data_IF_261766907514
#
_entry.id   IF_261766907514
#
_cell.length_a   1.000
_cell.length_b   1.000
_cell.length_c   1.000
_cell.angle_alpha   90.00
_cell.angle_beta   90.00
_cell.angle_gamma   90.00
#
_symmetry.space_group_name_H-M   'P 1'
#
loop_
_entity.id
_entity.type
_entity.pdbx_description
1 polymer ?
#
# COMPACT_ATOMS: atom_id res chain seq x y z
N UNK A 1 10.65 12.20 12.17
CA UNK A 1 11.11 13.44 11.62
C UNK A 1 10.69 13.26 9.87
N UNK A 2 10.00 13.89 9.24
CA UNK A 2 9.44 13.63 8.20
C UNK A 2 10.36 13.06 7.22
N UNK A 3 11.93 13.77 7.10
CA UNK A 3 12.56 13.14 6.60
C UNK A 3 13.06 11.70 6.50
N UNK A 4 13.28 11.49 7.91
CA UNK A 4 13.42 10.26 8.31
C UNK A 4 12.10 9.05 7.74
N UNK A 5 10.89 9.87 8.02
CA UNK A 5 9.74 8.74 7.32
C UNK A 5 10.20 8.88 5.57
N UNK A 6 10.57 9.51 5.12
CA UNK A 6 10.66 9.46 3.58
C UNK A 6 12.30 8.39 3.12
N UNK A 7 12.82 8.66 3.73
CA UNK A 7 14.00 7.73 3.53
C UNK A 7 13.79 6.49 3.91
N UNK A 8 13.25 5.88 5.18
CA UNK A 8 12.51 4.53 5.21
C UNK A 8 11.75 4.48 4.56
N UNK A 9 10.86 5.08 3.94
CA UNK A 9 9.97 4.78 2.75
C UNK A 9 10.71 4.13 1.97
N UNK A 10 11.86 5.08 0.85
CA UNK A 10 12.34 5.09 0.33
C UNK A 10 12.88 3.42 0.02
N UNK A 11 14.17 3.09 1.17
CA UNK A 11 14.79 1.88 1.47
C UNK A 11 13.67 0.79 1.42
N UNK A 12 12.59 0.82 2.12
CA UNK A 12 11.22 -0.31 1.97
C UNK A 12 11.05 -0.18 0.43
N UNK A 13 10.98 0.68 -0.06
CA UNK A 13 10.00 0.35 -1.52
C UNK A 13 10.97 -0.38 -2.71
N UNK A 14 12.47 0.04 -2.64
CA UNK A 14 13.49 -0.49 -3.20
C UNK A 14 13.78 -2.32 -3.00
N UNK A 15 12.92 -2.93 -2.06
CA UNK A 15 12.97 -4.40 -1.62
C UNK A 15 11.21 -4.82 -1.59
N UNK A 16 10.78 -4.34 -1.93
CA UNK A 16 8.92 -4.17 -1.80
C UNK A 16 8.63 -4.56 -3.40
N UNK A 17 9.06 -5.37 -3.86
CA UNK A 17 8.79 -6.26 -4.69
C UNK A 17 6.94 -6.20 -5.62
N UNK A 18 6.36 -6.44 -4.67
CA UNK A 18 4.95 -6.31 -4.61
C UNK A 18 4.36 -4.98 -4.94
N UNK A 19 5.02 -4.22 -3.65
CA UNK A 19 4.25 -2.89 -4.43
C UNK A 19 4.92 -2.41 -5.79
N UNK A 20 6.01 -2.43 -6.22
CA UNK A 20 6.89 -2.54 -7.35
C UNK A 20 5.77 -2.69 -8.60
N UNK A 21 5.80 -4.17 -8.81
CA UNK A 21 5.39 -5.14 -9.44
C UNK A 21 3.64 -4.54 -9.78
N UNK A 22 2.55 -3.81 -8.53
CA UNK A 22 1.34 -3.63 -8.75
C UNK A 22 1.20 -2.32 -8.89
N UNK A 23 2.66 -1.23 -9.54
CA UNK A 23 2.26 0.08 -9.52
C UNK A 23 1.91 0.98 -8.20
N UNK A 24 2.07 0.80 -7.33
CA UNK A 24 1.90 1.41 -6.15
C UNK A 24 2.80 2.78 -6.02
N UNK A 25 2.25 3.55 -5.86
CA UNK A 25 2.77 5.45 -5.49
C UNK A 25 2.89 5.83 -4.31
N UNK A 26 4.26 5.50 -3.63
CA UNK A 26 3.80 6.49 -2.02
C UNK A 26 4.05 8.25 -2.31
N UNK A 27 3.20 8.73 -2.14
CA UNK A 27 3.13 10.29 -2.60
C UNK A 27 3.22 11.35 -1.16
N UNK A 28 2.81 10.60 -0.24
CA UNK A 28 3.38 11.54 0.97
C UNK A 28 3.67 10.59 2.44
N UNK A 29 4.18 10.70 3.33
CA UNK A 29 5.27 10.08 4.22
C UNK A 29 4.79 10.94 5.68
N UNK A 30 5.38 10.81 6.57
CA UNK A 30 5.09 11.56 8.12
C UNK A 30 5.02 10.39 8.90
N UNK A 31 5.26 10.72 10.23
CA UNK A 31 5.21 9.66 11.67
C UNK A 31 4.14 9.06 11.72
N UNK A 32 4.55 7.83 11.55
CA UNK A 32 2.96 7.01 11.44
C UNK A 32 1.93 7.42 10.78
N UNK A 33 2.32 7.93 9.56
CA UNK A 33 1.28 7.64 8.62
C UNK A 33 1.90 7.58 7.32
N UNK A 34 1.24 7.43 6.11
CA UNK A 34 1.65 6.77 4.87
C UNK A 34 0.55 7.19 3.99
N UNK A 35 0.41 7.66 2.32
CA UNK A 35 -0.48 7.92 1.64
C UNK A 35 0.16 7.18 0.13
N UNK A 36 -0.47 5.93 0.06
CA UNK A 36 -0.09 5.24 -0.90
C UNK A 36 -1.27 4.93 -1.93
N UNK A 37 -1.07 5.33 -3.40
CA UNK A 37 -2.06 5.17 -4.51
C UNK A 37 -1.67 4.14 -5.76
N UNK A 38 -2.62 3.52 -6.34
CA UNK A 38 -2.06 2.43 -7.34
C UNK A 38 -3.44 2.77 -8.56
N UNK A 39 -2.84 2.55 -9.69
CA UNK A 39 -3.74 2.59 -10.67
C UNK A 39 -4.66 1.45 -11.02
N UNK A 40 -6.17 1.25 -10.68
CA UNK A 40 -6.44 -0.01 -11.29
C UNK A 40 -6.09 -0.33 -13.00
N UNK A 41 -5.30 -1.75 -12.78
CA UNK A 41 -5.27 -2.21 -14.44
C UNK A 41 -6.19 -3.10 -14.31
N UNK A 42 -5.91 -3.71 -16.17
CA UNK A 42 -7.24 -4.71 -16.43
C UNK A 42 -7.25 -6.11 -15.82
N UNK A 43 -5.79 -6.63 -15.20
CA UNK A 43 -5.20 -7.86 -15.13
C UNK A 43 -5.55 -7.90 -13.16
N UNK A 44 -5.95 -6.92 -12.55
CA UNK A 44 -6.54 -6.55 -11.55
C UNK A 44 -7.85 -6.71 -11.12
N UNK A 45 -8.78 -6.89 -12.46
CA UNK A 45 -10.00 -7.21 -12.49
C UNK A 45 -10.42 -8.60 -11.71
N UNK A 46 -11.77 -8.87 -11.15
CA UNK A 46 -12.30 -10.17 -11.34
C UNK A 46 -13.44 -10.32 -12.12
N UNK A 47 -14.42 -11.34 -12.47
CA UNK A 47 -15.25 -11.96 -13.30
C UNK A 47 -16.23 -10.70 -13.29
N UNK A 48 -16.41 -9.67 -12.47
CA UNK A 48 -17.40 -8.60 -12.32
C UNK A 48 -16.74 -7.62 -13.60
N UNK A 49 -15.50 -7.42 -13.85
CA UNK A 49 -15.04 -6.14 -14.28
C UNK A 49 -14.73 -5.35 -12.75
N UNK A 50 -14.72 -5.83 -11.56
CA UNK A 50 -14.28 -5.00 -10.64
C UNK A 50 -12.91 -4.90 -10.16
N UNK A 51 -12.34 -4.47 -9.33
CA UNK A 51 -11.23 -4.69 -9.23
C UNK A 51 -10.95 -5.10 -7.86
N UNK A 52 -10.58 -6.41 -8.06
CA UNK A 52 -10.65 -7.87 -6.77
C UNK A 52 -10.42 -7.20 -5.72
N UNK A 53 -10.72 -7.70 -4.71
CA UNK A 53 -10.46 -7.50 -3.17
C UNK A 53 -9.42 -7.75 -2.85
N UNK A 54 -8.48 -8.19 -3.05
CA UNK A 54 -7.35 -9.04 -2.85
C UNK A 54 -6.18 -7.88 -3.57
N UNK A 55 -6.77 -7.48 -4.18
CA UNK A 55 -6.22 -6.14 -4.77
C UNK A 55 -5.59 -5.10 -4.28
N UNK A 56 -7.13 -4.08 -3.48
CA UNK A 56 -7.64 -3.64 -2.68
C UNK A 56 -6.77 -3.48 -1.31
N UNK A 57 -7.10 -4.81 -0.81
CA UNK A 57 -6.42 -5.19 0.53
C UNK A 57 -4.73 -4.66 0.30
N UNK A 58 -4.27 -5.18 -0.23
CA UNK A 58 -2.69 -5.28 -0.80
C UNK A 58 -2.33 -3.55 -0.80
N UNK A 59 -2.93 -3.17 -1.41
CA UNK A 59 -2.85 -1.80 -1.16
C UNK A 59 -3.09 -1.31 -0.20
N UNK A 60 -4.42 -1.55 0.86
CA UNK A 60 -4.14 -0.99 2.19
C UNK A 60 -3.53 -1.49 3.37
N UNK A 61 -3.13 -2.77 2.93
CA UNK A 61 -1.97 -3.25 4.18
C UNK A 61 -0.63 -2.75 3.56
N UNK A 62 -0.44 -2.21 2.22
CA UNK A 62 1.22 -1.36 2.15
C UNK A 62 1.07 -0.26 2.89
N UNK A 63 0.31 0.43 2.61
CA UNK A 63 -0.18 1.91 3.20
C UNK A 63 0.13 1.67 4.81
N UNK A 64 -0.26 0.81 5.20
CA UNK A 64 -0.30 0.66 6.48
C UNK A 64 0.77 0.49 7.36
N UNK A 65 2.12 -0.60 6.13
CA UNK A 65 3.02 -0.81 6.47
C UNK A 65 4.46 -0.44 6.51
N UNK A 66 3.99 0.77 5.47
CA UNK A 66 4.69 1.86 5.35
C UNK A 66 4.22 2.97 6.67
N UNK A 67 3.47 3.08 7.38
CA UNK A 67 3.00 4.19 8.11
C UNK A 67 3.62 3.44 9.49
N UNK A 68 3.65 2.06 9.67
CA UNK A 68 4.14 1.26 10.92
C UNK A 68 6.09 1.54 10.94
N UNK A 69 6.31 1.47 9.56
CA UNK A 69 7.76 1.76 9.66
C UNK A 69 8.70 3.05 9.22
N UNK A 70 7.69 4.02 9.69
CA UNK A 70 8.10 5.21 8.99
C UNK A 70 9.57 5.80 9.96
N UNK A 71 9.32 5.32 10.99
CA UNK A 71 10.23 5.49 12.13
C UNK A 71 11.19 4.40 12.06
N UNK A 72 11.44 3.78 11.47
CA UNK A 72 12.43 2.93 11.39
C UNK A 72 12.55 1.35 12.06
N UNK A 73 11.11 1.23 12.72
CA UNK A 73 11.03 0.34 13.65
C UNK A 73 10.88 -0.87 12.43
N UNK A 74 11.12 -1.84 12.56
CA UNK A 74 10.44 -3.03 11.91
C UNK A 74 9.23 -3.50 12.30
N UNK A 75 8.16 -3.29 11.09
CA UNK A 75 6.96 -4.19 11.97
C UNK A 75 6.03 -5.00 10.67
N UNK A 76 4.93 -5.85 11.13
CA UNK A 76 4.47 -6.39 10.20
C UNK A 76 2.86 -6.39 10.43
N UNK A 77 2.18 -6.31 9.72
CA UNK A 77 0.74 -6.92 10.18
C UNK A 77 0.47 -8.33 10.41
N UNK A 78 -0.58 -8.51 12.14
CA UNK A 78 -0.65 -9.52 12.07
C UNK A 78 -2.05 -10.10 11.72
N UNK A 79 -3.00 -9.41 11.90
CA UNK A 79 -4.32 -9.62 11.68
C UNK A 79 -4.99 -8.47 11.54
N UNK A 80 -6.01 -8.15 10.25
CA UNK A 80 -6.75 -7.32 9.69
C UNK A 80 -8.09 -7.76 9.22
N UNK A 81 -9.05 -6.79 9.37
CA UNK A 81 -10.59 -6.81 8.90
C UNK A 81 -10.47 -5.76 7.53
N UNK A 82 -11.25 -5.74 6.55
CA UNK A 82 -11.47 -4.83 5.62
C UNK A 82 -12.68 -4.70 5.16
N UNK A 83 -13.79 -3.72 5.14
CA UNK A 83 -14.95 -3.89 4.46
C UNK A 83 -14.90 -3.17 2.87
N UNK A 84 -15.63 -3.63 1.76
CA UNK A 84 -15.77 -3.21 0.37
C UNK A 84 -16.95 -2.34 0.29
N UNK A 85 -16.48 -1.49 0.81
CA UNK A 85 -17.79 -0.46 0.43
C UNK A 85 -18.38 -0.08 -0.88
N UNK A 86 -17.39 0.04 -1.80
CA UNK A 86 -17.67 0.46 -3.23
C UNK A 86 -17.04 -0.48 -4.30
N UNK A 87 -17.48 -0.83 -5.59
CA UNK A 87 -16.54 -1.26 -6.32
C UNK A 87 -15.48 -0.35 -6.89
N UNK A 88 -13.90 -0.57 -7.65
CA UNK A 88 -12.82 0.53 -7.87
C UNK A 88 -12.76 -0.67 -9.95
N UNK A 89 -13.08 0.90 -10.26
CA UNK A 89 -13.07 -0.14 -11.76
C UNK A 89 -11.81 1.09 -12.43
N UNK A 90 -11.30 0.03 -13.56
CA UNK A 90 -10.02 0.06 -14.22
C UNK A 90 -10.22 1.54 -15.22
#
# INVERSE_FOLDING_TARGET
>A
MSHNAWHNARAMYERDACAQAMGMDIIDMGEGYAVVTMTITPQMLNGHKTCHGGQLFSLADTAFAYACNSQGLAAVASGCAIDFLRPGFA
#
